data_IF_256790351291
#
_entry.id   IF_256790351291
#
_cell.length_a   1.000
_cell.length_b   1.000
_cell.length_c   1.000
_cell.angle_alpha   90.00
_cell.angle_beta   90.00
_cell.angle_gamma   90.00
#
_symmetry.space_group_name_H-M   'P 1'
#
loop_
_entity.id
_entity.type
_entity.pdbx_description
1 polymer ?
#
# COMPACT_ATOMS: atom_id res chain seq x y z
N UNK A 1 -1.15 2.25 -15.40
CA UNK A 1 -1.80 3.27 -14.96
C UNK A 1 -1.73 3.46 -12.95
N UNK A 2 -0.61 4.10 -12.52
CA UNK A 2 -0.45 4.59 -10.98
C UNK A 2 -1.40 5.40 -10.68
N UNK A 3 -1.97 4.97 -8.96
CA UNK A 3 -2.91 4.99 -8.64
C UNK A 3 -2.29 6.64 -7.92
N UNK A 4 -3.28 7.92 -7.99
CA UNK A 4 -2.69 9.08 -7.26
C UNK A 4 -3.16 8.67 -5.64
N UNK A 5 -2.78 9.00 -4.31
CA UNK A 5 -2.92 8.77 -3.42
C UNK A 5 -4.53 9.16 -3.19
N UNK A 6 -5.37 10.24 -3.53
CA UNK A 6 -6.99 10.09 -3.72
C UNK A 6 -7.91 9.05 -4.38
N UNK A 7 -7.18 8.92 -5.27
CA UNK A 7 -7.88 7.41 -6.05
C UNK A 7 -7.56 6.23 -4.65
N UNK A 8 -6.42 6.05 -4.20
CA UNK A 8 -6.08 4.60 -3.91
C UNK A 8 -7.22 4.64 -2.95
N UNK A 9 -6.55 5.89 -1.45
CA UNK A 9 -8.16 6.58 -0.64
C UNK A 9 -9.67 6.43 -1.15
N UNK A 10 -10.08 6.72 -1.92
CA UNK A 10 -11.18 6.45 -2.62
C UNK A 10 -11.56 4.76 -3.44
N UNK A 11 -10.61 4.71 -3.68
CA UNK A 11 -11.16 2.69 -3.88
C UNK A 11 -11.10 1.84 -2.51
N UNK A 12 -10.25 2.18 -1.49
CA UNK A 12 -10.18 1.36 -0.29
C UNK A 12 -11.58 2.04 0.86
N UNK A 13 -12.15 2.73 0.84
CA UNK A 13 -13.23 3.51 1.19
C UNK A 13 -14.45 3.04 0.47
N UNK A 14 -14.42 2.44 -0.58
CA UNK A 14 -15.28 1.62 -1.18
C UNK A 14 -15.12 0.34 -1.34
N UNK A 15 -14.28 -0.29 -0.96
CA UNK A 15 -13.63 -1.53 -0.26
C UNK A 15 -13.22 -2.42 -1.75
N UNK A 16 -12.71 -1.24 -2.78
CA UNK A 16 -12.18 -2.01 -4.06
C UNK A 16 -10.91 -2.45 -4.36
N UNK A 17 -10.81 -3.17 -3.49
CA UNK A 17 -9.18 -3.79 -3.02
C UNK A 17 -8.71 -4.50 -4.50
N UNK A 18 -9.41 -4.63 -4.76
CA UNK A 18 -8.57 -5.40 -6.27
C UNK A 18 -7.97 -4.58 -7.33
N UNK A 19 -8.95 -3.39 -7.55
CA UNK A 19 -8.27 -2.35 -8.02
C UNK A 19 -6.78 -1.23 -7.62
N UNK A 20 -6.97 -1.27 -6.20
CA UNK A 20 -6.01 -0.58 -5.51
C UNK A 20 -4.76 -1.72 -5.15
N UNK A 21 -4.91 -3.24 -5.68
CA UNK A 21 -3.99 -4.04 -4.90
C UNK A 21 -3.27 -3.99 -6.48
N UNK A 22 -4.09 -3.78 -7.93
CA UNK A 22 -3.81 -3.45 -9.45
C UNK A 22 -2.22 -2.91 -9.65
N UNK A 23 -3.05 -1.44 -9.07
CA UNK A 23 -2.17 -0.11 -8.82
C UNK A 23 -0.84 -0.46 -8.05
N UNK A 24 -0.73 -1.10 -6.89
CA UNK A 24 0.14 -0.95 -5.91
C UNK A 24 1.15 -2.07 -6.92
N UNK A 25 0.85 -2.86 -7.54
CA UNK A 25 1.35 -4.12 -8.24
C UNK A 25 1.93 -3.51 -9.35
N UNK A 26 1.95 -2.37 -9.80
CA UNK A 26 1.92 -1.65 -11.46
C UNK A 26 2.75 -0.85 -10.69
N UNK A 27 2.82 0.03 -9.61
CA UNK A 27 3.84 0.72 -9.22
C UNK A 27 5.32 0.03 -8.29
N UNK A 28 4.75 -0.46 -7.45
CA UNK A 28 5.83 -1.52 -7.17
C UNK A 28 7.01 -2.06 -7.78
N UNK A 29 6.55 -2.71 -8.92
CA UNK A 29 7.17 -3.57 -9.98
C UNK A 29 7.71 -2.65 -11.06
N UNK A 30 6.96 -1.36 -11.13
CA UNK A 30 7.73 -0.93 -12.39
C UNK A 30 9.09 0.12 -11.69
N UNK A 31 9.16 0.18 -10.66
CA UNK A 31 10.09 1.02 -9.78
C UNK A 31 11.49 0.16 -9.66
N UNK A 32 11.46 -1.21 -9.84
CA UNK A 32 13.08 -2.06 -9.13
C UNK A 32 14.15 -1.55 -9.95
N UNK A 33 14.40 -0.37 -10.61
CA UNK A 33 15.95 0.08 -10.84
C UNK A 33 15.82 0.67 -12.77
N UNK A 34 14.74 0.79 -12.91
CA UNK A 34 14.67 1.45 -14.78
C UNK A 34 14.88 0.62 -15.50
N UNK A 35 15.44 -0.80 -15.37
CA UNK A 35 15.26 -1.85 -16.00
C UNK A 35 13.56 -2.30 -15.83
N UNK A 36 12.68 -2.91 -16.75
CA UNK A 36 11.26 -3.24 -16.97
C UNK A 36 11.50 -4.38 -16.36
N UNK A 37 11.22 -4.49 -14.79
CA UNK A 37 10.77 -5.86 -13.95
C UNK A 37 9.67 -6.92 -14.76
N UNK A 38 10.09 -7.65 -15.51
CA UNK A 38 9.36 -8.49 -16.87
C UNK A 38 8.22 -8.83 -16.08
N UNK A 39 7.09 -8.73 -16.15
CA UNK A 39 5.90 -9.34 -15.44
C UNK A 39 5.63 -10.94 -15.97
N UNK A 40 6.05 -11.19 -16.99
CA UNK A 40 6.01 -11.92 -17.83
C UNK A 40 7.08 -13.78 -16.75
N UNK A 41 7.93 -12.82 -16.43
CA UNK A 41 9.20 -13.04 -15.07
C UNK A 41 8.24 -13.33 -13.68
N UNK A 42 7.94 -12.61 -13.40
CA UNK A 42 6.97 -13.16 -11.95
C UNK A 42 6.09 -14.28 -11.88
N UNK A 43 6.93 -14.85 -11.23
CA UNK A 43 5.75 -16.09 -10.86
C UNK A 43 4.98 -15.90 -10.02
N UNK A 44 3.69 -16.28 -10.85
CA UNK A 44 2.39 -15.76 -10.10
C UNK A 44 1.71 -14.25 -10.05
N UNK A 45 2.02 -13.23 -10.91
CA UNK A 45 1.27 -11.99 -10.95
C UNK A 45 -0.39 -12.24 -10.21
N UNK A 46 -1.18 -13.45 -9.91
CA UNK A 46 -2.40 -13.76 -9.53
C UNK A 46 -2.37 -13.66 -7.94
N UNK A 47 -0.78 -14.36 -7.96
CA UNK A 47 -0.93 -14.92 -6.25
C UNK A 47 -0.42 -13.51 -5.43
N UNK A 48 0.16 -12.57 -6.62
CA UNK A 48 1.15 -11.27 -5.75
C UNK A 48 -0.23 -10.47 -5.73
N UNK A 49 -0.84 -9.99 -6.50
CA UNK A 49 -2.38 -9.39 -6.50
C UNK A 49 -3.26 -10.07 -5.48
N UNK A 50 -3.72 -11.26 -5.12
CA UNK A 50 -4.13 -11.74 -4.05
C UNK A 50 -3.88 -11.75 -2.59
N UNK A 51 -2.10 -11.60 -2.41
CA UNK A 51 -1.56 -11.58 -1.32
C UNK A 51 -1.83 -9.28 -1.15
N UNK A 52 -1.95 -8.97 -2.33
CA UNK A 52 -1.75 -7.05 -1.77
C UNK A 52 -3.14 -7.23 -1.36
N UNK A 53 -4.12 -7.95 -1.94
CA UNK A 53 -5.42 -7.83 -1.99
C UNK A 53 -6.13 -8.53 -0.16
N UNK A 54 -5.23 -9.40 -0.08
CA UNK A 54 -5.53 -9.63 1.42
C UNK A 54 -4.73 -9.25 2.28
N UNK A 55 -4.29 -8.25 1.92
CA UNK A 55 -3.23 -7.38 2.85
C UNK A 55 -3.96 -6.08 3.55
N UNK A 56 -4.64 -5.70 2.14
CA UNK A 56 -5.20 -4.14 2.33
C UNK A 56 -6.53 -4.44 3.07
N UNK A 57 -7.31 -5.74 2.61
CA UNK A 57 -8.48 -6.55 3.67
C UNK A 57 -8.19 -6.47 5.04
N UNK A 58 -7.08 -6.99 5.47
CA UNK A 58 -6.36 -6.95 6.97
C UNK A 58 -6.18 -5.91 7.36
N UNK A 59 -5.57 -5.40 7.21
CA UNK A 59 -5.01 -3.98 7.48
C UNK A 59 -6.32 -2.70 7.46
N UNK A 60 -7.19 -2.87 7.01
CA UNK A 60 -8.47 -2.07 6.45
C UNK A 60 -9.31 -2.54 7.70
N UNK A 61 -9.81 -4.03 8.32
CA UNK A 61 -10.41 -4.23 8.91
C UNK A 61 -9.63 -3.70 10.07
N UNK A 62 -8.29 -4.19 10.41
CA UNK A 62 -8.25 -4.20 11.69
C UNK A 62 -8.01 -2.61 12.44
N UNK A 63 -7.92 -1.62 11.36
CA UNK A 63 -7.89 -0.25 11.54
C UNK A 63 -9.40 0.17 12.01
N UNK A 64 -10.47 -0.39 10.92
CA UNK A 64 -11.88 0.55 11.33
C UNK A 64 -11.76 -0.16 12.59
N UNK A 65 -11.83 -2.03 13.74
CA UNK A 65 -11.62 -2.34 14.51
C UNK A 65 -11.18 -1.01 15.31
N UNK A 66 -9.53 -0.96 15.51
CA UNK A 66 -9.52 0.15 16.36
C UNK A 66 -9.69 1.03 16.02
N UNK A 67 -10.11 1.81 15.36
CA UNK A 67 -10.90 3.65 14.50
C UNK A 67 -12.12 3.68 14.73
N UNK A 68 -12.75 2.89 15.08
CA UNK A 68 -14.10 2.99 15.03
C UNK A 68 -14.76 3.89 15.81
N UNK A 69 -14.44 4.65 16.84
CA UNK A 69 -13.92 5.94 17.90
C UNK A 69 -13.32 7.03 17.79
N UNK A 70 -12.40 7.19 17.02
CA UNK A 70 -11.20 8.02 17.23
C UNK A 70 -10.65 8.55 15.97
N UNK A 71 -10.89 8.08 14.76
CA UNK A 71 -10.85 8.21 13.14
C UNK A 71 -11.82 8.44 12.20
N UNK A 72 -11.50 9.38 11.74
CA UNK A 72 -12.32 9.60 9.97
C UNK A 72 -12.12 8.47 9.35
N UNK A 73 -13.20 8.16 8.71
CA UNK A 73 -12.89 6.68 7.65
C UNK A 73 -11.95 6.90 6.74
N UNK A 74 -11.76 8.43 6.27
CA UNK A 74 -10.81 9.04 4.62
C UNK A 74 -9.49 8.64 5.34
N UNK A 75 -9.19 9.08 6.59
CA UNK A 75 -7.60 9.04 7.08
C UNK A 75 -7.67 7.14 7.78
N UNK A 76 -8.25 6.48 7.71
CA UNK A 76 -8.00 4.68 7.96
C UNK A 76 -7.83 4.38 7.01
N UNK A 77 -8.42 4.68 5.54
CA UNK A 77 -8.26 4.46 4.66
C UNK A 77 -6.81 4.67 3.43
N UNK A 78 -6.74 6.04 3.90
CA UNK A 78 -5.48 6.55 3.75
C UNK A 78 -4.02 5.54 4.13
N UNK A 79 -4.27 5.96 5.12
CA UNK A 79 -3.17 4.82 6.08
C UNK A 79 -3.21 3.51 5.45
N UNK A 80 -4.74 2.97 5.75
CA UNK A 80 -4.10 1.47 5.13
C UNK A 80 -3.45 1.33 3.59
N UNK A 81 -3.57 2.36 2.81
CA UNK A 81 -3.14 2.46 1.61
C UNK A 81 -1.04 2.55 1.72
N UNK A 82 -1.29 3.74 2.81
CA UNK A 82 0.06 3.96 2.81
C UNK A 82 1.11 2.83 3.86
N UNK A 83 0.37 1.90 4.56
CA UNK A 83 1.27 1.29 5.50
C UNK A 83 1.00 -0.21 4.85
N UNK A 84 0.10 -0.55 3.77
CA UNK A 84 0.50 -1.79 2.51
C UNK A 84 1.19 -1.49 1.37
N UNK A 85 1.54 0.16 1.01
CA UNK A 85 2.31 0.10 0.19
C UNK A 85 4.04 -0.14 0.20
N UNK A 86 4.10 0.46 1.66
CA UNK A 86 5.27 0.15 2.90
C UNK A 86 5.54 -1.29 2.73
N UNK A 87 4.84 -2.02 3.68
CA UNK A 87 4.97 -3.95 3.30
C UNK A 87 4.90 -3.89 2.07
N UNK A 88 4.70 -3.64 0.89
CA UNK A 88 4.69 -4.57 -0.17
C UNK A 88 6.28 -3.60 -0.64
N UNK A 89 7.00 -2.62 -0.54
CA UNK A 89 8.11 -1.89 -0.60
C UNK A 89 8.93 -3.11 0.30
N UNK A 90 8.87 -2.75 1.54
CA UNK A 90 9.79 -3.49 2.41
C UNK A 90 10.19 -4.72 1.50
N UNK A 91 9.13 -5.41 1.30
CA UNK A 91 8.90 -7.19 0.89
C UNK A 91 9.82 -7.43 -0.44
N UNK A 92 9.68 -6.17 -1.34
CA UNK A 92 10.23 -6.57 -2.66
C UNK A 92 11.87 -5.84 -2.56
N UNK A 93 12.34 -5.20 -1.26
CA UNK A 93 13.86 -4.87 -1.27
C UNK A 93 13.78 -3.30 -1.98
N UNK A 94 12.23 -2.52 -2.26
CA UNK A 94 12.16 -1.59 -3.09
C UNK A 94 12.62 -0.02 -2.09
N UNK A 95 13.67 0.81 -2.29
CA UNK A 95 13.27 2.03 -1.71
C UNK A 95 12.90 3.14 -2.27
N UNK A 96 11.27 3.58 -1.99
CA UNK A 96 10.95 4.25 -2.74
C UNK A 96 10.12 5.27 -2.32
N UNK A 97 9.02 4.85 -1.82
CA UNK A 97 7.92 5.53 -0.64
C UNK A 97 8.16 6.43 0.22
N UNK A 98 9.22 5.86 1.32
CA UNK A 98 9.38 6.67 2.31
C UNK A 98 10.34 7.38 1.73
N UNK A 99 11.50 7.58 1.37
CA UNK A 99 12.50 8.30 0.55
C UNK A 99 11.13 10.08 -0.16
N UNK A 100 10.27 9.53 -1.04
CA UNK A 100 9.30 10.55 -1.91
C UNK A 100 8.46 11.01 -1.18
N UNK A 101 8.15 10.04 0.61
CA UNK A 101 6.94 10.73 1.26
C UNK A 101 7.71 11.23 2.31
N UNK A 102 8.98 11.94 2.56
CA UNK A 102 9.58 12.28 4.04
C UNK A 102 8.99 13.07 4.61
N UNK A 103 8.29 13.76 3.83
CA UNK A 103 7.60 15.46 3.66
C UNK A 103 5.94 14.90 4.62
N UNK A 104 5.68 13.60 4.15
CA UNK A 104 4.02 13.17 4.51
C UNK A 104 4.10 13.13 5.92
N UNK A 105 4.03 13.53 6.83
CA UNK A 105 3.52 12.82 8.34
C UNK A 105 2.86 12.93 8.30
N UNK A 106 1.60 12.07 8.22
CA UNK A 106 0.22 11.26 8.27
C UNK A 106 1.59 10.77 10.48
N UNK A 107 0.80 11.43 11.32
CA UNK A 107 1.01 11.21 12.29
C UNK A 107 1.04 10.10 12.85
N UNK A 108 1.53 8.59 12.51
CA UNK A 108 2.10 7.89 12.64
C UNK A 108 3.66 7.80 13.04
N UNK A 109 4.19 8.02 14.07
CA UNK A 109 5.36 8.46 14.76
C UNK A 109 5.41 6.63 14.14
N UNK A 110 6.30 6.68 13.13
CA UNK A 110 7.16 4.80 12.79
C UNK A 110 8.01 5.32 14.02
N UNK A 111 7.70 4.28 15.01
CA UNK A 111 8.64 4.18 16.02
C UNK A 111 9.20 3.21 15.49
N UNK A 112 11.16 4.03 14.85
CA UNK A 112 12.18 2.96 14.90
C UNK A 112 12.72 2.51 16.05
N UNK A 113 11.62 0.97 16.21
CA UNK A 113 12.28 0.40 17.30
C UNK A 113 13.17 -0.90 16.56
N UNK A 114 13.97 -0.69 15.73
CA UNK A 114 15.22 -1.95 15.81
C UNK A 114 16.52 -1.01 16.40
N UNK A 115 16.70 -1.21 17.57
CA UNK A 115 18.46 -0.84 18.35
C UNK A 115 19.33 -2.24 17.75
#
# INVERSE_FOLDING_TARGET
MELTLGEATRYVLNENYSKVATGMYIDAFHLKNGEKFNPETAPDKSKWLAQIEAKLKEMHAAKKATGTFSQPRHEIAQETYVETKLWLEKLLGVKGYEEKNKGFHLGLDFKDSVK
#
